data_IF_021998195951
#
_entry.id   IF_021998195951
#
_cell.length_a   1.000
_cell.length_b   1.000
_cell.length_c   1.000
_cell.angle_alpha   90.00
_cell.angle_beta   90.00
_cell.angle_gamma   90.00
#
_symmetry.space_group_name_H-M   'P 1'
#
loop_
_entity.id
_entity.type
_entity.pdbx_description
1 polymer ?
#
# COMPACT_ATOMS: atom_id res chain seq x y z
N UNK A 1 -5.24 -22.92 5.40
CA UNK A 1 -4.85 -21.81 6.76
C UNK A 1 -5.71 -20.30 5.07
N UNK A 2 -6.04 -19.91 5.53
CA UNK A 2 -6.64 -18.47 4.85
C UNK A 2 -5.19 -17.57 5.38
N UNK A 3 -4.48 -16.95 4.00
CA UNK A 3 -3.78 -16.63 3.76
C UNK A 3 -3.62 -15.17 4.36
N UNK A 4 -2.68 -14.66 5.35
CA UNK A 4 -2.99 -14.10 6.22
C UNK A 4 -2.85 -12.51 5.38
N UNK A 5 -4.24 -11.87 4.61
CA UNK A 5 -4.68 -10.85 3.88
C UNK A 5 -3.81 -9.70 3.85
N UNK A 6 -3.27 -9.32 4.82
CA UNK A 6 -2.44 -8.14 5.48
C UNK A 6 -0.61 -8.74 5.27
N UNK A 7 -0.02 -7.79 4.58
CA UNK A 7 1.30 -8.14 4.57
C UNK A 7 2.28 -7.12 4.79
N UNK A 8 3.43 -7.27 5.18
CA UNK A 8 4.50 -5.97 5.35
C UNK A 8 4.76 -5.21 4.44
N UNK A 9 4.89 -3.57 4.57
CA UNK A 9 5.39 -2.62 3.44
C UNK A 9 6.28 -3.38 2.57
N UNK A 10 7.29 -4.24 3.15
CA UNK A 10 8.88 -4.53 2.20
C UNK A 10 7.49 -6.13 1.25
N UNK A 11 7.38 -6.70 1.71
CA UNK A 11 6.79 -8.06 0.74
C UNK A 11 5.64 -7.25 -0.13
N UNK A 12 4.65 -6.29 0.11
CA UNK A 12 3.56 -5.76 -0.65
C UNK A 12 4.16 -4.84 -2.11
N UNK A 13 5.31 -4.13 -1.10
CA UNK A 13 5.89 -3.11 -2.59
C UNK A 13 6.83 -4.35 -3.67
N UNK A 14 7.35 -5.26 -3.32
CA UNK A 14 8.00 -6.40 -4.08
C UNK A 14 6.90 -7.05 -4.82
N UNK A 15 5.62 -7.29 -4.23
CA UNK A 15 4.58 -8.24 -4.74
C UNK A 15 3.61 -7.11 -6.31
N UNK A 16 4.10 -5.67 -5.77
CA UNK A 16 3.42 -4.81 -6.39
C UNK A 16 4.30 -4.33 -7.44
N UNK A 17 5.64 -4.87 -7.23
CA UNK A 17 6.47 -3.99 -8.91
C UNK A 17 6.95 -2.63 -7.96
N UNK A 18 6.72 -2.08 -6.97
CA UNK A 18 6.99 -0.73 -6.44
C UNK A 18 8.21 -0.45 -5.25
N UNK A 19 8.73 0.43 -5.03
CA UNK A 19 9.38 0.78 -3.95
C UNK A 19 8.72 1.19 -2.95
N UNK A 20 8.66 0.81 -1.67
CA UNK A 20 8.19 1.01 0.18
C UNK A 20 7.70 2.23 -0.19
N UNK A 21 8.79 3.52 -0.70
CA UNK A 21 8.84 4.43 -0.23
C UNK A 21 7.42 5.37 -1.31
N UNK A 22 7.10 4.59 -2.37
CA UNK A 22 6.28 4.58 -2.88
C UNK A 22 4.70 4.15 -2.19
N UNK A 23 4.81 3.22 -1.94
CA UNK A 23 3.38 2.60 -1.46
C UNK A 23 3.33 3.88 -0.03
N UNK A 24 4.05 4.16 0.87
CA UNK A 24 4.41 5.50 1.97
C UNK A 24 3.55 6.31 1.13
N UNK A 25 4.04 7.05 0.28
CA UNK A 25 3.52 8.13 -0.04
C UNK A 25 1.98 8.18 -0.64
N UNK A 26 1.93 6.86 -1.40
CA UNK A 26 0.47 6.69 -1.61
C UNK A 26 -0.42 6.31 -0.30
N UNK A 27 -0.31 6.04 0.74
CA UNK A 27 -0.86 6.02 2.12
C UNK A 27 -0.51 7.62 2.77
N UNK A 28 0.25 8.30 2.77
CA UNK A 28 0.15 9.83 3.50
C UNK A 28 -0.43 10.44 2.66
N UNK A 29 -0.54 10.47 1.23
CA UNK A 29 -1.41 11.39 0.62
C UNK A 29 -2.90 10.81 0.29
N UNK A 30 -3.17 10.15 1.22
CA UNK A 30 -4.77 9.51 1.22
C UNK A 30 -5.16 8.36 0.26
N UNK A 31 -4.29 8.34 -0.83
CA UNK A 31 -4.64 7.19 -1.78
C UNK A 31 -5.30 5.73 -1.43
N UNK A 32 -4.56 5.04 -0.62
CA UNK A 32 -4.38 4.15 0.10
C UNK A 32 -5.23 4.31 1.28
N UNK A 33 -6.45 3.95 1.20
CA UNK A 33 -7.64 4.10 2.56
C UNK A 33 -6.98 3.60 3.60
N UNK A 34 -7.23 3.92 5.27
CA UNK A 34 -7.01 3.11 6.06
C UNK A 34 -8.28 2.28 6.05
N UNK A 35 -8.08 1.07 6.83
CA UNK A 35 -8.72 -0.06 6.90
C UNK A 35 -9.24 -1.28 5.99
N UNK A 36 -8.54 -0.37 4.92
CA UNK A 36 -9.15 -0.80 3.60
C UNK A 36 -8.52 -1.40 2.33
N UNK A 37 -7.53 -0.60 2.30
CA UNK A 37 -5.89 -0.65 1.35
C UNK A 37 -4.63 -0.96 2.47
N UNK A 38 -4.72 -0.43 3.66
CA UNK A 38 -3.93 -0.45 4.52
C UNK A 38 -4.68 -0.79 6.33
N UNK A 39 -3.93 -1.22 7.49
CA UNK A 39 -3.19 -1.08 8.58
C UNK A 39 -2.22 -0.63 9.59
N UNK A 40 -2.46 -0.56 10.63
CA UNK A 40 -1.50 -0.13 11.52
C UNK A 40 -1.08 -1.65 11.69
N UNK A 41 -0.11 -2.14 11.95
CA UNK A 41 0.62 -3.46 12.79
C UNK A 41 0.47 -3.45 14.00
N UNK A 42 -0.76 -4.62 14.59
CA UNK A 42 -0.86 -4.50 15.99
C UNK A 42 0.70 -4.92 16.89
N UNK A 43 1.57 -5.91 15.94
CA UNK A 43 2.48 -5.80 16.90
C UNK A 43 3.55 -5.18 16.58
N UNK A 44 4.84 -4.38 17.79
CA UNK A 44 5.98 -3.71 17.78
C UNK A 44 5.73 -2.28 17.54
N UNK A 45 4.48 -2.00 17.31
CA UNK A 45 4.37 -0.28 17.61
C UNK A 45 5.04 0.59 18.54
N UNK A 46 5.95 0.83 19.06
CA UNK A 46 6.50 1.78 20.49
C UNK A 46 5.99 2.95 20.19
N UNK A 47 5.59 3.78 19.17
CA UNK A 47 5.11 5.30 18.78
C UNK A 47 3.72 5.38 18.21
N UNK A 48 2.74 5.85 18.66
CA UNK A 48 1.57 5.82 18.02
C UNK A 48 1.25 6.64 16.54
N UNK A 49 2.25 7.86 16.42
CA UNK A 49 2.60 8.96 15.67
C UNK A 49 2.96 8.56 14.01
N UNK A 50 3.47 7.37 14.50
CA UNK A 50 4.35 6.68 13.04
C UNK A 50 4.24 5.52 13.24
N UNK A 51 2.99 4.37 12.75
CA UNK A 51 2.64 2.95 12.91
C UNK A 51 3.42 2.32 12.20
N UNK A 52 3.79 1.01 12.19
CA UNK A 52 4.01 0.12 11.05
C UNK A 52 2.59 -0.24 10.26
N UNK A 53 2.99 -0.06 8.82
CA UNK A 53 1.85 -0.26 8.11
C UNK A 53 1.86 -1.57 7.50
N UNK A 54 1.00 -2.85 7.71
CA UNK A 54 0.57 -3.43 6.84
C UNK A 54 -0.67 -3.20 5.92
N UNK A 55 -0.68 -3.86 4.70
CA UNK A 55 -1.19 -3.79 3.41
C UNK A 55 -1.79 -5.02 2.53
N UNK A 56 -3.13 -5.13 2.32
CA UNK A 56 -3.72 -5.84 1.76
C UNK A 56 -3.59 -5.52 0.23
N UNK A 57 -2.31 -6.77 -0.12
CA UNK A 57 -1.69 -6.86 -2.01
C UNK A 57 -3.16 -6.73 -2.80
N UNK A 58 -3.98 -7.83 -2.44
CA UNK A 58 -4.97 -7.22 -3.88
C UNK A 58 -5.82 -6.22 -4.03
N UNK A 59 -6.27 -5.52 -2.81
CA UNK A 59 -6.88 -4.16 -3.03
C UNK A 59 -5.98 -3.44 -3.37
N UNK A 60 -4.70 -3.35 -2.81
CA UNK A 60 -3.42 -2.60 -3.72
C UNK A 60 -3.80 -1.93 -4.34
N UNK A 61 -3.04 -3.59 -5.34
CA UNK A 61 -2.78 -3.79 -6.54
C UNK A 61 -3.85 -3.28 -7.50
N UNK A 62 -5.59 -3.34 -7.03
CA UNK A 62 -6.40 -2.50 -8.17
C UNK A 62 -6.28 -1.22 -8.22
N UNK A 63 -5.81 -0.76 -7.02
CA UNK A 63 -5.89 1.36 -6.79
C UNK A 63 -4.19 1.37 -8.27
N UNK A 64 -3.47 0.73 -7.26
CA UNK A 64 -2.12 1.06 -8.07
C UNK A 64 -2.19 0.99 -9.54
N UNK A 65 -2.61 -0.36 -10.23
CA UNK A 65 -3.14 -0.35 -11.07
C UNK A 65 -3.92 0.66 -11.90
N UNK A 66 -4.58 1.51 -11.53
CA UNK A 66 -5.85 2.13 -12.23
C UNK A 66 -5.07 4.00 -11.86
N UNK A 67 -4.16 4.21 -11.05
CA UNK A 67 -3.36 4.88 -10.76
C UNK A 67 -2.39 4.63 -12.16
N UNK A 68 -1.22 4.33 -12.25
CA UNK A 68 0.01 3.81 -12.82
C UNK A 68 -1.07 3.80 -14.70
N UNK A 69 -2.10 3.62 -14.74
CA UNK A 69 -2.42 3.58 -16.47
C UNK A 69 -3.34 5.04 -16.74
N UNK A 70 -3.81 5.72 -15.75
CA UNK A 70 -4.07 6.92 -16.03
C UNK A 70 -2.41 8.54 -15.64
N UNK A 71 -1.26 7.55 -15.19
CA UNK A 71 -0.46 8.66 -15.04
C UNK A 71 0.34 8.09 -17.12
N UNK A 72 0.11 7.43 -17.46
CA UNK A 72 0.67 6.58 -19.11
C UNK A 72 -0.51 7.41 -20.09
N UNK A 73 -1.63 7.18 -19.87
CA UNK A 73 -2.51 8.20 -20.51
C UNK A 73 -2.33 9.74 -20.56
N UNK A 74 -2.04 10.42 -19.57
CA UNK A 74 -1.74 11.39 -19.59
C UNK A 74 -0.18 12.04 -20.32
N UNK A 75 0.80 11.08 -20.42
CA UNK A 75 2.38 11.31 -21.07
C UNK A 75 1.88 11.58 -22.47
N UNK A 76 0.55 10.59 -23.03
CA UNK A 76 0.25 10.35 -24.19
C UNK A 76 -0.52 11.22 -25.29
N UNK A 77 -1.04 12.58 -24.64
CA UNK A 77 -1.78 13.35 -25.34
C UNK A 77 -1.23 14.47 -25.64
#
# INVERSE_FOLDING_TARGET
MLGDIWSSSELTAKKLGITEIKLSFLRENGILKPGIHWKSSPLGQKKPWKPKALYNIEICRNIINKFCFEENDNIAA
#
